data_IF_913779709199
#
_entry.id   IF_913779709199
#
_cell.length_a   1.000
_cell.length_b   1.000
_cell.length_c   1.000
_cell.angle_alpha   90.00
_cell.angle_beta   90.00
_cell.angle_gamma   90.00
#
_symmetry.space_group_name_H-M   'P 1'
#
loop_
_entity.id
_entity.type
_entity.pdbx_description
1 polymer ?
#
# COMPACT_ATOMS: atom_id res chain seq x y z
N UNK A 1 11.26 -5.02 17.60
CA UNK A 1 10.90 -3.69 16.53
C UNK A 1 9.45 -4.04 16.94
N UNK A 2 8.71 -2.26 17.29
CA UNK A 2 7.86 -1.97 17.79
C UNK A 2 6.66 -2.77 16.28
N UNK A 3 5.43 -2.96 17.32
CA UNK A 3 4.44 -3.92 16.12
C UNK A 3 3.39 -2.14 15.65
N UNK A 4 3.62 -2.03 14.48
CA UNK A 4 2.94 -0.64 13.75
C UNK A 4 1.29 -1.29 14.11
N UNK A 5 0.55 -0.44 15.00
CA UNK A 5 -0.77 -0.21 14.70
C UNK A 5 -1.36 -0.30 13.29
N UNK A 6 -2.59 -1.21 12.48
CA UNK A 6 -3.05 -1.76 11.52
C UNK A 6 -3.31 -0.31 11.31
N UNK A 7 -4.06 0.71 12.24
CA UNK A 7 -4.33 2.09 11.50
C UNK A 7 -3.25 3.17 11.34
N UNK A 8 -2.28 2.59 11.71
CA UNK A 8 -0.70 3.33 11.03
C UNK A 8 -0.86 2.92 9.89
N UNK A 9 -1.18 1.54 9.69
CA UNK A 9 -0.66 1.17 7.99
C UNK A 9 -1.85 1.99 6.74
N UNK A 10 -3.14 1.65 7.54
CA UNK A 10 -4.20 2.10 6.69
C UNK A 10 -3.94 3.72 6.79
N UNK A 11 -3.39 4.56 7.18
CA UNK A 11 -3.20 5.56 6.95
C UNK A 11 -1.85 6.45 6.42
N UNK A 12 -0.96 5.81 6.05
CA UNK A 12 0.27 5.23 5.43
C UNK A 12 -0.92 4.98 3.89
N UNK A 13 -1.47 3.87 3.41
CA UNK A 13 -2.00 3.64 2.20
C UNK A 13 -2.38 5.47 1.84
N UNK A 14 -3.43 5.35 2.67
CA UNK A 14 -3.99 6.51 2.16
C UNK A 14 -3.39 7.84 2.05
N UNK A 15 -2.41 8.21 2.58
CA UNK A 15 -1.51 9.26 2.34
C UNK A 15 -0.58 8.89 1.01
N UNK A 16 -0.12 7.97 0.73
CA UNK A 16 0.87 7.24 -0.12
C UNK A 16 -0.63 7.31 -1.46
N UNK A 17 -1.29 7.28 -1.58
CA UNK A 17 -2.28 6.95 -2.82
C UNK A 17 -2.66 8.82 -3.06
N UNK A 18 -2.52 9.43 -1.94
CA UNK A 18 -2.63 10.70 -2.25
C UNK A 18 -1.50 11.82 -2.96
N UNK A 19 -0.32 11.52 -2.68
CA UNK A 19 1.07 11.61 -3.23
C UNK A 19 0.94 10.80 -4.93
N UNK A 20 1.22 9.82 -5.05
CA UNK A 20 0.36 8.90 -6.10
C UNK A 20 -0.52 9.42 -7.19
N UNK A 21 -1.58 10.06 -6.45
CA UNK A 21 -2.65 10.45 -8.01
C UNK A 21 -2.02 12.01 -8.42
N UNK A 22 -1.04 12.44 -7.44
CA UNK A 22 -0.52 13.70 -7.94
C UNK A 22 0.35 13.39 -8.87
N UNK A 23 0.88 12.42 -9.11
CA UNK A 23 1.97 12.21 -9.93
C UNK A 23 1.55 11.13 -11.13
N UNK A 24 0.28 11.44 -11.90
CA UNK A 24 -0.43 11.02 -13.13
C UNK A 24 -0.13 9.79 -13.13
N UNK A 25 0.01 8.74 -11.86
CA UNK A 25 -0.01 7.50 -11.70
C UNK A 25 -1.37 6.36 -11.63
N UNK A 26 -1.78 5.98 -12.82
CA UNK A 26 -2.87 5.11 -12.67
C UNK A 26 -3.49 4.06 -12.18
N UNK A 27 -2.58 4.32 -10.78
CA UNK A 27 -2.12 3.14 -10.07
C UNK A 27 -2.53 3.58 -8.24
N UNK A 28 -3.04 2.98 -7.65
CA UNK A 28 -3.24 2.73 -6.33
C UNK A 28 -3.16 1.71 -5.44
N UNK A 29 -2.31 1.97 -3.99
CA UNK A 29 -2.26 1.04 -3.42
C UNK A 29 -3.50 0.42 -2.45
N UNK A 30 -3.47 -0.48 -2.24
CA UNK A 30 -4.49 -1.32 -0.97
C UNK A 30 -3.82 -2.36 -0.24
N UNK A 31 -4.45 -2.40 0.93
CA UNK A 31 -4.46 -3.63 1.89
C UNK A 31 -5.68 -4.51 1.94
N UNK A 32 -4.81 -5.99 1.83
CA UNK A 32 -5.70 -6.65 1.99
C UNK A 32 -5.42 -7.64 3.45
N UNK A 33 -6.30 -7.90 4.24
CA UNK A 33 -6.12 -8.48 5.69
C UNK A 33 -6.11 -9.88 5.42
N UNK A 34 -5.51 -10.96 5.85
CA UNK A 34 -5.84 -11.98 6.33
C UNK A 34 -5.16 -12.44 7.43
N UNK A 35 -6.47 -13.54 7.82
CA UNK A 35 -6.20 -13.92 9.40
C UNK A 35 -4.83 -13.95 10.36
N UNK A 36 -3.72 -14.25 9.22
CA UNK A 36 -2.27 -13.95 9.78
C UNK A 36 -1.21 -13.25 9.62
N UNK A 37 -1.59 -12.64 8.50
CA UNK A 37 -0.82 -11.98 7.48
C UNK A 37 -1.82 -10.35 6.89
N UNK A 38 -0.70 -9.18 6.62
CA UNK A 38 -0.94 -8.23 5.44
C UNK A 38 -0.72 -8.16 4.23
N UNK A 39 -1.15 -8.29 3.21
CA UNK A 39 -0.74 -7.96 1.78
C UNK A 39 -0.75 -6.29 1.44
N UNK A 40 -0.40 -6.25 0.77
CA UNK A 40 0.10 -4.94 0.45
C UNK A 40 0.10 -4.94 -1.42
N UNK A 41 -0.69 -4.79 -2.02
CA UNK A 41 -1.26 -4.72 -3.55
C UNK A 41 -1.31 -3.24 -4.25
N UNK A 42 -1.24 -3.37 -5.20
CA UNK A 42 -1.20 -2.50 -6.21
C UNK A 42 -2.41 -2.94 -6.86
N UNK A 43 -3.20 -1.86 -7.30
CA UNK A 43 -4.82 -1.92 -8.47
C UNK A 43 -4.34 -0.82 -8.86
N UNK A 44 -4.51 -1.19 -10.69
CA UNK A 44 -4.68 -0.31 -11.93
C UNK A 44 -6.24 0.30 -11.75
N UNK A 45 -6.23 1.52 -11.91
CA UNK A 45 -7.03 2.11 -11.36
C UNK A 45 -8.38 1.95 -12.70
N UNK A 46 -7.79 2.17 -14.02
CA UNK A 46 -8.73 2.06 -15.04
C UNK A 46 -8.67 0.64 -15.80
N UNK A 47 -8.28 -0.57 -15.17
CA UNK A 47 -8.25 -1.92 -15.54
C UNK A 47 -10.05 -2.38 -15.33
N UNK A 48 -10.37 -2.50 -16.17
CA UNK A 48 -12.13 -3.24 -15.89
C UNK A 48 -11.78 -4.95 -15.73
N UNK A 49 -10.64 -5.48 -15.49
CA UNK A 49 -10.58 -6.37 -15.01
C UNK A 49 -9.75 -6.60 -13.33
N UNK A 50 -9.91 -5.51 -12.54
CA UNK A 50 -9.42 -5.26 -11.33
C UNK A 50 -8.14 -5.96 -11.29
N UNK A 51 -7.06 -6.19 -12.23
CA UNK A 51 -5.64 -6.79 -11.48
C UNK A 51 -5.02 -6.07 -10.43
N UNK A 52 -4.66 -6.56 -9.72
CA UNK A 52 -4.20 -6.90 -8.33
C UNK A 52 -2.54 -7.40 -8.63
N UNK A 53 -1.59 -6.39 -8.07
CA UNK A 53 -0.25 -7.38 -8.15
C UNK A 53 -0.12 -6.85 -6.21
N UNK A 54 0.73 -8.44 -6.22
CA UNK A 54 0.98 -8.25 -4.72
C UNK A 54 2.24 -7.87 -4.77
N UNK A 55 2.53 -6.63 -3.72
CA UNK A 55 3.69 -6.22 -3.20
C UNK A 55 4.42 -6.49 -2.74
N UNK A 56 3.73 -6.73 -1.69
CA UNK A 56 4.59 -7.61 -0.18
C UNK A 56 3.38 -8.08 0.71
N UNK A 57 3.56 -9.07 1.19
CA UNK A 57 2.67 -9.97 2.12
C UNK A 57 3.75 -9.91 3.66
N UNK A 58 3.47 -9.73 4.73
CA UNK A 58 4.18 -9.35 5.91
C UNK A 58 3.16 -8.85 7.02
N UNK A 59 3.77 -8.47 7.95
CA UNK A 59 3.47 -8.00 9.31
C UNK A 59 3.26 -6.72 8.89
N UNK A 60 2.53 -5.94 9.90
CA UNK A 60 1.63 -4.41 9.64
C UNK A 60 3.56 -3.66 9.88
N UNK A 61 4.40 -3.92 10.27
CA UNK A 61 5.26 -3.10 10.26
C UNK A 61 6.33 -3.10 9.07
N UNK A 62 6.03 -4.57 8.66
CA UNK A 62 6.67 -4.65 7.13
C UNK A 62 5.88 -4.02 6.28
N UNK A 63 4.72 -3.93 6.09
CA UNK A 63 4.22 -3.03 5.17
C UNK A 63 4.48 -1.42 5.52
N UNK A 64 4.20 -1.28 6.42
CA UNK A 64 4.08 0.01 6.73
C UNK A 64 5.70 0.57 5.94
N UNK A 65 6.74 -0.17 6.69
CA UNK A 65 7.95 -0.03 5.25
C UNK A 65 7.88 0.42 3.85
N UNK A 66 7.37 -0.75 3.77
CA UNK A 66 7.03 -0.64 2.38
C UNK A 66 6.77 0.68 1.59
N UNK A 67 5.58 0.93 2.26
CA UNK A 67 4.48 2.03 1.74
C UNK A 67 5.41 3.35 2.22
N UNK A 68 6.49 3.49 2.66
CA UNK A 68 7.58 4.86 3.14
C UNK A 68 8.54 4.88 2.30
N UNK A 69 8.50 3.86 1.50
CA UNK A 69 9.99 3.14 0.57
C UNK A 69 9.29 3.64 -0.79
N UNK A 70 7.88 3.50 -1.13
CA UNK A 70 7.06 3.70 -2.23
C UNK A 70 6.73 5.38 -2.36
N UNK A 71 6.20 6.05 -1.27
CA UNK A 71 6.45 7.27 -1.02
C UNK A 71 7.40 8.10 -1.51
N UNK A 72 8.79 7.53 -0.72
CA UNK A 72 9.97 8.53 -0.81
C UNK A 72 10.73 8.25 -2.39
N UNK A 73 10.24 6.98 -2.73
CA UNK A 73 10.01 7.24 -4.81
C UNK A 73 9.77 7.63 -6.03
N UNK A 74 8.41 8.39 -5.43
CA UNK A 74 7.33 9.07 -5.83
C UNK A 74 7.71 10.26 -5.51
N UNK A 75 8.57 11.15 -4.94
CA UNK A 75 8.85 12.56 -4.49
C UNK A 75 10.38 12.72 -5.37
#
# INVERSE_FOLDING_TARGET
MSNMPLNGVYRAVFKANIVMSQSLLQERLQIRKEQQHITLEKVKILDKNNHKETILTGNSSDIYQKILEIMTSVQ
#
